data_IF_401077428256
#
_entry.id   IF_401077428256
#
_cell.length_a   1.000
_cell.length_b   1.000
_cell.length_c   1.000
_cell.angle_alpha   90.00
_cell.angle_beta   90.00
_cell.angle_gamma   90.00
#
_symmetry.space_group_name_H-M   'P 1'
#
loop_
_entity.id
_entity.type
_entity.pdbx_description
1 polymer ?
#
# COMPACT_ATOMS: atom_id res chain seq x y z
N UNK A 1 2.25 58.04 -18.72
CA UNK A 1 2.67 56.90 -18.30
C UNK A 1 3.86 56.27 -19.03
N UNK A 2 5.21 56.63 -19.07
CA UNK A 2 5.98 55.74 -19.66
C UNK A 2 6.76 54.90 -19.15
N UNK A 3 6.42 53.65 -18.87
CA UNK A 3 7.27 52.19 -18.83
C UNK A 3 8.99 52.60 -18.62
N UNK A 4 9.75 52.58 -18.07
CA UNK A 4 11.00 52.55 -18.60
C UNK A 4 11.55 50.67 -18.71
N UNK A 5 12.32 50.75 -20.04
CA UNK A 5 12.77 49.69 -20.28
C UNK A 5 14.08 50.24 -19.44
N UNK A 6 14.75 48.69 -19.05
CA UNK A 6 16.59 48.85 -18.10
C UNK A 6 17.22 49.13 -19.21
N UNK A 7 18.12 50.01 -19.16
CA UNK A 7 19.58 50.00 -19.67
C UNK A 7 20.66 49.19 -18.72
N UNK A 8 20.80 48.18 -19.45
CA UNK A 8 21.78 47.30 -18.52
C UNK A 8 23.23 47.62 -19.09
N UNK A 9 24.19 47.85 -18.22
CA UNK A 9 25.40 48.70 -18.30
C UNK A 9 25.87 47.67 -18.67
N UNK A 10 26.53 47.91 -20.06
CA UNK A 10 27.88 47.07 -20.65
C UNK A 10 29.01 48.36 -20.58
N UNK A 11 29.54 48.77 -19.12
CA UNK A 11 30.51 49.03 -18.93
C UNK A 11 32.01 49.14 -19.47
N UNK A 12 32.63 48.63 -20.29
CA UNK A 12 34.08 47.91 -20.68
C UNK A 12 34.63 49.20 -22.39
N UNK A 13 35.88 49.52 -22.00
CA UNK A 13 36.67 49.78 -23.08
C UNK A 13 36.36 49.61 -24.50
N UNK A 14 36.10 50.22 -25.46
CA UNK A 14 35.47 49.47 -26.34
C UNK A 14 36.74 48.55 -27.12
N UNK A 15 36.74 47.54 -27.53
CA UNK A 15 37.80 46.37 -28.05
C UNK A 15 38.75 47.20 -28.99
N UNK A 16 39.65 47.22 -28.86
CA UNK A 16 40.73 47.64 -29.58
C UNK A 16 40.85 47.11 -30.96
N UNK A 17 40.18 45.88 -31.19
CA UNK A 17 39.96 45.15 -32.36
C UNK A 17 38.96 44.72 -32.62
N UNK A 18 38.40 44.86 -34.22
CA UNK A 18 36.18 44.56 -34.26
C UNK A 18 36.07 42.61 -34.22
N UNK A 19 35.10 42.27 -34.23
CA UNK A 19 35.16 40.77 -34.64
C UNK A 19 35.39 40.56 -35.62
N UNK A 20 34.84 41.37 -37.37
CA UNK A 20 35.50 40.90 -38.23
C UNK A 20 36.60 40.74 -39.10
N UNK A 21 37.64 41.77 -37.75
CA UNK A 21 39.03 42.04 -38.39
C UNK A 21 40.09 40.54 -37.85
N UNK A 22 39.14 39.99 -36.65
CA UNK A 22 39.42 38.25 -35.97
C UNK A 22 39.32 37.53 -37.21
N UNK A 23 38.27 37.27 -37.60
CA UNK A 23 37.33 36.57 -38.53
C UNK A 23 38.56 36.77 -39.82
N UNK A 24 39.05 37.76 -40.83
CA UNK A 24 39.52 38.23 -41.44
C UNK A 24 41.15 37.15 -41.51
N UNK A 25 42.13 37.68 -40.02
CA UNK A 25 42.98 36.78 -39.72
C UNK A 25 43.03 35.53 -39.68
N UNK A 26 41.70 35.06 -38.91
CA UNK A 26 41.65 33.57 -38.78
C UNK A 26 41.84 32.76 -40.55
N UNK A 27 40.46 33.51 -41.22
CA UNK A 27 40.77 33.06 -42.73
C UNK A 27 41.64 32.98 -43.57
N UNK A 28 42.88 34.40 -42.93
CA UNK A 28 43.78 34.02 -43.85
C UNK A 28 44.72 33.02 -42.98
N UNK A 29 45.24 32.72 -42.43
CA UNK A 29 45.74 31.75 -41.39
C UNK A 29 45.02 29.91 -42.32
N UNK A 30 43.35 29.83 -42.19
CA UNK A 30 42.95 29.05 -42.88
C UNK A 30 43.47 29.01 -44.18
N UNK A 31 43.48 29.59 -45.07
CA UNK A 31 43.98 29.88 -46.54
C UNK A 31 45.60 29.60 -46.95
N UNK A 32 46.33 30.31 -45.47
CA UNK A 32 47.82 29.82 -45.83
C UNK A 32 47.98 28.69 -45.31
N UNK A 33 47.41 27.69 -44.89
CA UNK A 33 47.41 25.74 -44.81
C UNK A 33 47.51 25.81 -43.47
N UNK A 34 46.93 27.09 -42.29
CA UNK A 34 46.97 26.49 -41.11
C UNK A 34 45.38 25.59 -41.06
N UNK A 35 45.35 24.80 -40.00
CA UNK A 35 44.68 24.02 -39.35
C UNK A 35 44.09 24.66 -38.90
N UNK A 36 42.25 24.57 -39.03
CA UNK A 36 41.40 25.20 -37.72
C UNK A 36 42.00 24.49 -36.03
N UNK A 37 42.81 23.33 -35.68
CA UNK A 37 43.47 23.73 -34.74
C UNK A 37 44.74 23.95 -33.90
N UNK A 38 45.30 24.43 -35.54
CA UNK A 38 46.81 25.14 -34.74
C UNK A 38 46.19 26.95 -34.22
N UNK A 39 45.30 27.27 -34.96
CA UNK A 39 44.91 28.58 -34.88
C UNK A 39 44.38 29.05 -33.56
N UNK A 40 45.25 29.80 -32.44
CA UNK A 40 45.01 30.71 -31.30
C UNK A 40 45.13 31.69 -31.03
N UNK A 41 44.41 32.16 -30.11
CA UNK A 41 44.62 33.71 -29.58
C UNK A 41 45.60 34.27 -29.68
N UNK A 42 46.97 33.47 -29.25
CA UNK A 42 48.29 33.64 -29.33
C UNK A 42 48.74 34.66 -30.93
N UNK A 43 48.43 33.31 -31.96
CA UNK A 43 49.03 33.91 -33.42
C UNK A 43 48.15 34.92 -33.71
N UNK A 44 46.77 34.91 -33.20
CA UNK A 44 45.71 36.02 -33.93
C UNK A 44 45.98 37.45 -32.97
N UNK A 45 46.44 37.26 -31.89
CA UNK A 45 47.06 38.45 -31.14
C UNK A 45 48.70 38.67 -32.09
N UNK A 46 49.33 37.84 -32.08
CA UNK A 46 50.13 38.70 -32.85
C UNK A 46 50.32 39.15 -34.38
N UNK A 47 49.17 38.63 -34.89
CA UNK A 47 48.52 39.03 -36.51
C UNK A 47 48.41 40.47 -36.26
N UNK A 48 47.09 40.64 -34.94
CA UNK A 48 46.17 42.06 -34.73
C UNK A 48 47.76 43.17 -34.87
N UNK A 49 48.69 42.65 -33.63
CA UNK A 49 49.43 43.51 -33.01
C UNK A 49 50.59 44.09 -34.03
N UNK A 50 51.04 43.29 -35.24
CA UNK A 50 52.15 43.34 -36.01
C UNK A 50 51.69 44.59 -37.53
N UNK A 51 50.48 43.59 -37.71
CA UNK A 51 49.83 44.73 -39.32
C UNK A 51 48.62 45.08 -39.10
N UNK A 52 47.60 45.25 -37.80
CA UNK A 52 47.01 46.00 -37.76
C UNK A 52 46.71 46.95 -36.67
N UNK A 53 48.33 47.26 -35.76
CA UNK A 53 48.47 48.37 -35.21
C UNK A 53 47.85 47.79 -33.87
N UNK A 54 47.15 47.15 -33.62
CA UNK A 54 46.49 47.19 -32.47
C UNK A 54 47.18 47.16 -31.21
N UNK A 55 46.61 47.45 -30.16
CA UNK A 55 47.28 47.75 -28.86
C UNK A 55 47.43 46.10 -28.11
N UNK A 56 49.51 46.54 -27.67
CA UNK A 56 49.82 44.96 -27.49
C UNK A 56 49.37 44.31 -25.70
N UNK A 57 48.35 44.88 -25.26
CA UNK A 57 47.45 45.01 -23.71
C UNK A 57 46.16 44.26 -24.24
N UNK A 58 45.96 43.45 -25.38
CA UNK A 58 44.80 42.72 -25.44
C UNK A 58 44.64 41.68 -24.13
N UNK A 59 43.42 41.30 -23.48
CA UNK A 59 43.30 40.61 -23.05
C UNK A 59 43.24 39.15 -23.61
N UNK A 60 43.91 38.00 -23.16
CA UNK A 60 43.88 36.82 -23.97
C UNK A 60 42.32 35.90 -23.75
N UNK A 61 41.89 36.02 -23.01
CA UNK A 61 40.76 35.24 -23.00
C UNK A 61 39.69 35.91 -23.75
N UNK A 62 39.28 36.99 -23.76
CA UNK A 62 38.02 37.16 -24.71
C UNK A 62 38.30 37.26 -26.06
N UNK A 63 39.47 37.03 -26.54
CA UNK A 63 40.10 37.34 -27.52
C UNK A 63 40.30 35.69 -27.77
N UNK A 64 40.84 34.83 -27.08
CA UNK A 64 40.61 33.14 -27.25
C UNK A 64 39.03 32.23 -27.56
N UNK A 65 38.13 33.22 -26.59
CA UNK A 65 36.71 32.85 -27.08
C UNK A 65 36.36 33.33 -28.09
N UNK A 66 36.80 34.18 -28.95
CA UNK A 66 35.90 35.10 -30.22
C UNK A 66 36.82 33.98 -31.09
N UNK A 67 37.92 33.98 -31.12
CA UNK A 67 38.60 33.19 -32.23
C UNK A 67 37.94 32.01 -32.16
N UNK A 68 37.87 31.41 -30.99
CA UNK A 68 37.35 29.74 -31.36
C UNK A 68 35.43 29.74 -31.59
N UNK A 69 35.05 30.88 -31.62
CA UNK A 69 33.30 31.01 -32.24
C UNK A 69 33.98 31.26 -33.57
N UNK A 70 34.90 31.98 -34.07
CA UNK A 70 35.16 32.21 -35.30
C UNK A 70 35.51 31.17 -35.89
N UNK A 71 35.87 30.41 -35.62
CA UNK A 71 36.50 28.94 -35.92
C UNK A 71 35.38 28.12 -36.51
N UNK A 72 34.68 28.01 -35.24
CA UNK A 72 33.37 27.63 -35.25
C UNK A 72 32.59 27.57 -36.23
N UNK A 73 32.07 28.96 -36.88
CA UNK A 73 31.13 29.43 -37.52
C UNK A 73 32.18 29.35 -39.02
N UNK A 74 33.32 29.80 -39.50
CA UNK A 74 34.02 29.11 -40.50
C UNK A 74 33.71 27.65 -40.60
N UNK A 75 34.26 26.59 -39.75
CA UNK A 75 34.01 25.50 -40.32
C UNK A 75 32.27 25.12 -40.48
N UNK A 76 31.49 25.49 -39.61
CA UNK A 76 30.17 25.56 -40.25
C UNK A 76 29.51 25.45 -41.55
N UNK A 77 30.40 27.04 -41.66
CA UNK A 77 29.82 27.65 -43.42
C UNK A 77 30.27 26.88 -44.35
N UNK A 78 31.58 26.42 -44.07
CA UNK A 78 32.67 25.27 -45.24
C UNK A 78 31.46 24.30 -45.08
N UNK A 79 31.15 23.55 -43.88
CA UNK A 79 30.20 21.80 -43.92
C UNK A 79 29.25 22.33 -44.64
N UNK A 80 28.33 22.93 -44.25
CA UNK A 80 27.82 24.03 -45.50
C UNK A 80 27.58 23.97 -46.60
N UNK A 81 28.43 24.71 -46.91
CA UNK A 81 28.98 25.10 -48.74
C UNK A 81 29.03 23.58 -49.35
N UNK A 82 29.97 22.60 -48.20
CA UNK A 82 30.34 21.61 -48.93
C UNK A 82 29.21 20.37 -49.23
N UNK A 83 28.01 20.53 -48.32
CA UNK A 83 26.65 20.01 -48.33
C UNK A 83 26.13 20.41 -49.74
N UNK A 84 25.88 21.91 -50.06
CA UNK A 84 25.09 22.49 -51.14
C UNK A 84 25.84 22.47 -52.44
N UNK A 85 27.26 21.62 -52.45
CA UNK A 85 28.43 21.08 -53.70
C UNK A 85 27.92 20.30 -53.70
N UNK A 86 27.35 18.84 -53.59
CA UNK A 86 27.05 18.12 -53.38
C UNK A 86 25.96 17.90 -54.53
N UNK A 87 26.15 16.49 -55.63
CA UNK A 87 25.29 16.95 -56.92
C UNK A 87 23.98 16.33 -56.20
N UNK A 88 22.81 16.47 -56.93
CA UNK A 88 21.44 16.16 -56.61
C UNK A 88 21.50 14.53 -56.40
N UNK A 89 22.08 14.56 -57.12
CA UNK A 89 21.49 12.49 -57.33
C UNK A 89 22.42 11.82 -55.70
N UNK A 90 23.37 12.30 -55.25
CA UNK A 90 23.98 12.31 -53.65
C UNK A 90 22.90 12.78 -52.77
N UNK A 91 22.74 13.72 -52.87
CA UNK A 91 21.64 14.18 -52.12
C UNK A 91 20.17 13.49 -51.72
N UNK A 92 19.65 13.23 -52.88
CA UNK A 92 18.17 12.56 -53.41
C UNK A 92 18.85 10.62 -52.55
N UNK A 93 20.08 10.38 -52.82
CA UNK A 93 19.75 8.86 -52.68
C UNK A 93 20.02 9.04 -51.18
N UNK A 94 20.77 9.55 -50.17
CA UNK A 94 20.84 9.96 -48.78
C UNK A 94 19.33 10.06 -48.33
N UNK A 95 18.52 11.00 -48.78
CA UNK A 95 17.46 11.03 -48.38
C UNK A 95 16.52 10.24 -48.76
N UNK A 96 16.52 9.12 -49.64
CA UNK A 96 15.84 8.12 -50.28
C UNK A 96 15.86 6.89 -49.21
N UNK A 97 17.89 6.98 -48.65
CA UNK A 97 18.16 6.07 -47.37
C UNK A 97 17.01 6.35 -46.41
N UNK A 98 17.77 7.29 -45.92
CA UNK A 98 17.19 8.07 -44.49
C UNK A 98 15.67 7.75 -44.22
N UNK A 99 14.45 8.44 -45.20
CA UNK A 99 13.92 7.50 -45.23
C UNK A 99 12.65 6.20 -45.14
N UNK A 100 13.98 5.07 -46.27
CA UNK A 100 13.93 3.71 -45.81
C UNK A 100 14.19 3.26 -44.15
N UNK A 101 15.11 4.07 -43.91
CA UNK A 101 16.11 3.86 -42.40
C UNK A 101 14.69 4.07 -41.78
N UNK A 102 14.66 5.06 -41.44
CA UNK A 102 13.16 5.40 -40.89
C UNK A 102 11.78 5.11 -41.02
N UNK A 103 11.46 4.38 -41.69
CA UNK A 103 10.27 3.44 -42.45
C UNK A 103 10.66 1.71 -41.50
N UNK A 104 11.70 1.58 -41.38
CA UNK A 104 12.07 0.64 -41.15
C UNK A 104 12.29 0.47 -39.33
N UNK A 105 13.00 1.65 -39.31
CA UNK A 105 12.69 1.87 -37.42
C UNK A 105 11.31 1.96 -37.19
N UNK A 106 10.67 2.55 -37.87
CA UNK A 106 8.82 2.64 -37.11
C UNK A 106 8.31 1.65 -37.08
N UNK A 107 8.74 0.59 -37.93
CA UNK A 107 8.34 -0.69 -38.06
C UNK A 107 8.74 -1.52 -37.05
N UNK A 108 10.33 -1.52 -36.90
CA UNK A 108 10.19 -2.36 -35.66
C UNK A 108 9.80 -1.82 -34.05
N UNK A 109 9.79 -0.64 -33.85
CA UNK A 109 9.21 -0.08 -32.90
C UNK A 109 7.65 -0.42 -32.81
N UNK A 110 6.82 0.00 -33.67
CA UNK A 110 5.54 -0.84 -34.40
C UNK A 110 5.47 -2.10 -33.58
N UNK A 111 6.46 -3.29 -33.97
CA UNK A 111 6.35 -4.46 -33.88
C UNK A 111 6.81 -4.94 -32.25
N UNK A 112 7.31 -3.78 -31.62
CA UNK A 112 8.19 -4.18 -29.96
C UNK A 112 6.71 -3.74 -29.36
N UNK A 113 6.65 -2.24 -29.80
CA UNK A 113 5.10 -1.98 -28.79
C UNK A 113 3.74 -3.29 -29.20
N UNK A 114 3.53 -3.55 -30.47
CA UNK A 114 2.45 -4.71 -30.32
C UNK A 114 2.97 -5.51 -29.52
N UNK A 115 4.24 -6.19 -29.57
CA UNK A 115 4.30 -7.32 -28.51
C UNK A 115 4.62 -7.29 -27.03
N UNK A 116 5.00 -6.19 -26.51
CA UNK A 116 4.71 -5.33 -25.18
C UNK A 116 3.30 -5.04 -24.89
N UNK A 117 2.77 -4.96 -25.93
CA UNK A 117 0.83 -4.60 -25.35
C UNK A 117 0.28 -6.26 -25.28
N UNK A 118 0.56 -7.01 -25.85
CA UNK A 118 0.27 -8.45 -26.11
C UNK A 118 0.28 -9.47 -24.46
N UNK A 119 1.82 -8.80 -24.30
CA UNK A 119 2.52 -9.59 -23.39
C UNK A 119 1.65 -8.78 -22.05
N UNK A 120 1.30 -7.35 -22.12
CA UNK A 120 0.73 -7.09 -20.64
C UNK A 120 -0.69 -7.04 -20.76
N UNK A 121 -1.23 -7.54 -21.96
CA UNK A 121 -2.78 -7.71 -21.82
C UNK A 121 -3.20 -9.40 -21.21
N UNK A 122 -1.83 -9.76 -21.77
CA UNK A 122 -1.79 -11.67 -21.30
C UNK A 122 -1.75 -11.61 -19.48
N UNK A 123 -0.66 -10.57 -19.19
CA UNK A 123 -0.51 -10.74 -17.56
C UNK A 123 -2.10 -10.09 -17.10
N UNK A 124 -2.28 -9.08 -17.74
CA UNK A 124 -3.60 -8.39 -17.19
C UNK A 124 -4.90 -9.16 -17.28
N UNK A 125 -4.74 -10.93 -18.18
CA UNK A 125 -6.14 -11.32 -18.05
C UNK A 125 -5.56 -12.45 -16.65
N UNK A 126 -4.02 -13.26 -16.60
CA UNK A 126 -3.86 -13.79 -15.69
C UNK A 126 -4.64 -13.34 -14.33
N UNK A 127 -3.96 -11.63 -14.16
CA UNK A 127 -4.58 -10.95 -12.83
C UNK A 127 -5.76 -11.34 -12.74
N UNK A 128 -6.78 -10.46 -13.51
CA UNK A 128 -7.97 -11.02 -13.54
C UNK A 128 -8.70 -12.01 -13.78
N UNK A 129 -7.91 -13.34 -13.84
CA UNK A 129 -8.32 -14.46 -13.41
C UNK A 129 -8.21 -14.99 -11.65
N UNK A 130 -6.83 -14.83 -11.53
CA UNK A 130 -6.35 -14.89 -9.95
C UNK A 130 -7.63 -13.97 -8.98
N UNK A 131 -7.69 -12.90 -9.37
CA UNK A 131 -9.06 -12.24 -8.99
C UNK A 131 -10.22 -12.85 -8.61
N UNK A 132 -10.59 -13.39 -9.50
CA UNK A 132 -12.11 -14.10 -9.85
C UNK A 132 -12.02 -15.07 -8.85
N UNK A 133 -10.71 -16.15 -8.44
CA UNK A 133 -10.47 -17.22 -7.73
C UNK A 133 -10.52 -16.55 -6.39
N UNK A 134 -9.57 -15.53 -6.37
CA UNK A 134 -9.57 -14.90 -4.98
C UNK A 134 -10.87 -14.73 -4.13
N UNK A 135 -11.94 -14.13 -4.90
CA UNK A 135 -13.10 -13.52 -5.08
C UNK A 135 -13.90 -14.58 -4.32
N UNK A 136 -14.00 -15.72 -5.32
CA UNK A 136 -14.64 -16.94 -5.21
C UNK A 136 -14.15 -17.98 -4.08
N UNK A 137 -12.95 -17.98 -3.55
CA UNK A 137 -12.62 -18.68 -2.57
C UNK A 137 -13.21 -17.72 -1.13
N UNK A 138 -12.75 -16.48 -0.96
CA UNK A 138 -12.79 -15.38 0.20
C UNK A 138 -14.41 -15.58 0.26
N UNK A 139 -15.89 -15.48 -0.36
CA UNK A 139 -16.98 -15.97 -0.61
C UNK A 139 -17.40 -17.11 0.02
N UNK A 140 -16.53 -18.05 -0.21
CA UNK A 140 -16.59 -19.78 0.34
C UNK A 140 -16.26 -19.45 1.67
N UNK A 141 -15.08 -18.90 2.14
CA UNK A 141 -14.48 -18.90 3.46
C UNK A 141 -15.67 -18.34 4.36
N UNK A 142 -15.96 -16.93 3.91
CA UNK A 142 -17.14 -16.09 4.74
C UNK A 142 -18.71 -16.80 4.50
N UNK A 143 -18.89 -17.63 4.01
CA UNK A 143 -20.07 -18.52 4.20
C UNK A 143 -19.63 -19.70 5.39
N UNK A 144 -18.51 -20.40 5.08
CA UNK A 144 -17.64 -21.61 6.11
C UNK A 144 -17.80 -21.01 7.41
N UNK A 145 -17.56 -19.35 7.79
CA UNK A 145 -17.71 -18.66 8.92
C UNK A 145 -18.51 -18.71 9.35
N UNK A 146 -19.59 -18.23 8.65
CA UNK A 146 -21.34 -17.66 8.81
C UNK A 146 -21.52 -19.11 9.52
N UNK A 147 -21.60 -20.01 8.62
CA UNK A 147 -22.44 -21.39 9.47
C UNK A 147 -21.51 -22.05 10.68
N UNK A 148 -20.33 -21.83 10.66
CA UNK A 148 -19.57 -22.38 12.04
C UNK A 148 -20.04 -21.12 13.38
N UNK A 149 -20.45 -19.83 12.26
CA UNK A 149 -20.28 -18.91 14.04
C UNK A 149 -22.28 -19.52 14.16
N UNK A 150 -22.97 -19.89 13.41
CA UNK A 150 -24.16 -20.32 14.08
C UNK A 150 -24.62 -21.78 14.89
N UNK A 151 -23.72 -22.88 14.15
CA UNK A 151 -23.46 -23.79 14.81
C UNK A 151 -22.56 -23.72 16.44
N UNK A 152 -21.40 -22.28 16.72
CA UNK A 152 -21.34 -22.49 17.74
C UNK A 152 -22.42 -21.83 18.72
N UNK A 153 -23.14 -20.59 17.94
CA UNK A 153 -24.57 -20.11 19.10
C UNK A 153 -25.57 -20.86 19.53
N UNK A 154 -25.69 -22.25 18.17
CA UNK A 154 -26.55 -23.07 18.84
C UNK A 154 -26.17 -24.16 20.03
N UNK A 155 -24.68 -24.18 19.87
CA UNK A 155 -24.54 -25.43 21.33
C UNK A 155 -24.32 -24.54 21.96
N UNK A 156 -23.49 -22.82 22.59
CA UNK A 156 -24.34 -21.77 23.68
C UNK A 156 -25.18 -22.11 24.12
N UNK A 157 -26.58 -22.32 23.25
CA UNK A 157 -27.69 -21.88 23.79
C UNK A 157 -28.13 -23.90 24.25
N UNK A 158 -27.80 -25.05 23.62
CA UNK A 158 -27.63 -25.79 24.39
C UNK A 158 -27.15 -26.35 25.70
N UNK A 159 -25.64 -25.75 25.56
CA UNK A 159 -25.09 -25.58 27.08
C UNK A 159 -26.00 -24.83 28.04
N UNK A 160 -26.49 -23.38 27.61
CA UNK A 160 -27.42 -22.55 28.42
C UNK A 160 -28.48 -23.49 29.07
N UNK A 161 -29.56 -23.88 28.04
CA UNK A 161 -30.31 -25.17 28.76
C UNK A 161 -29.77 -25.99 29.17
N UNK A 162 -29.02 -26.70 29.04
CA UNK A 162 -28.33 -27.60 29.91
C UNK A 162 -27.95 -27.41 31.22
N UNK A 163 -27.67 -26.27 31.50
CA UNK A 163 -26.88 -25.69 32.70
C UNK A 163 -28.03 -25.22 33.50
N UNK A 164 -29.43 -24.25 32.78
CA UNK A 164 -30.41 -24.62 33.46
C UNK A 164 -31.30 -25.74 33.88
N UNK A 165 -31.58 -26.74 33.72
CA UNK A 165 -31.44 -28.20 33.94
C UNK A 165 -31.27 -28.48 35.28
N UNK A 166 -29.46 -28.41 35.14
CA UNK A 166 -28.99 -29.02 35.93
C UNK A 166 -29.43 -28.27 37.36
N UNK A 167 -29.17 -26.46 37.07
CA UNK A 167 -29.92 -26.05 38.58
C UNK A 167 -31.13 -26.16 39.33
N UNK A 168 -32.44 -26.82 38.04
CA UNK A 168 -33.11 -27.12 38.70
C UNK A 168 -33.49 -28.69 39.02
N UNK A 169 -32.73 -29.29 38.38
CA UNK A 169 -32.82 -30.51 39.02
C UNK A 169 -31.90 -30.58 40.73
N UNK A 170 -31.06 -29.87 40.77
CA UNK A 170 -30.10 -29.20 42.48
C UNK A 170 -31.24 -28.76 43.34
N UNK A 171 -32.29 -28.07 42.76
CA UNK A 171 -33.11 -27.62 43.70
C UNK A 171 -34.32 -28.53 44.12
N UNK A 172 -34.71 -29.29 43.08
CA UNK A 172 -35.57 -30.77 42.62
C UNK A 172 -34.68 -31.74 44.20
N UNK A 173 -33.87 -32.08 43.76
CA UNK A 173 -33.20 -32.80 44.95
C UNK A 173 -32.75 -32.41 46.00
N UNK A 174 -32.63 -30.93 45.98
CA UNK A 174 -32.46 -30.32 47.50
C UNK A 174 -33.85 -30.42 48.43
N UNK A 175 -35.11 -30.29 47.70
CA UNK A 175 -35.98 -30.13 48.02
C UNK A 175 -36.62 -31.83 48.73
N UNK A 176 -36.68 -32.60 47.64
CA UNK A 176 -36.40 -34.26 48.36
C UNK A 176 -35.58 -34.54 49.45
N UNK A 177 -34.44 -33.52 49.70
CA UNK A 177 -33.74 -34.06 50.71
C UNK A 177 -34.45 -33.91 52.04
N UNK A 178 -34.84 -32.86 52.17
CA UNK A 178 -35.77 -31.95 53.39
C UNK A 178 -36.92 -32.82 53.81
N UNK A 179 -37.34 -33.21 52.15
CA UNK A 179 -38.80 -34.09 52.90
C UNK A 179 -38.45 -35.57 53.60
N UNK A 180 -37.08 -36.47 53.26
CA UNK A 180 -36.43 -37.14 53.41
C UNK A 180 -36.58 -37.42 55.06
N UNK A 181 -35.66 -35.76 55.55
CA UNK A 181 -35.07 -35.76 56.63
C UNK A 181 -36.56 -35.56 57.41
N UNK A 182 -37.33 -34.56 56.73
CA UNK A 182 -38.73 -34.14 57.77
C UNK A 182 -39.58 -35.96 57.80
N UNK A 183 -39.63 -36.90 57.19
CA UNK A 183 -40.20 -37.94 57.00
C UNK A 183 -39.15 -39.18 58.37
N UNK A 184 -38.17 -38.59 58.37
CA UNK A 184 -37.26 -39.79 59.18
C UNK A 184 -37.35 -38.86 60.56
N UNK A 185 -37.11 -37.39 60.85
CA UNK A 185 -37.83 -36.95 61.86
C UNK A 185 -39.18 -37.79 62.46
N UNK A 186 -40.29 -37.27 62.11
CA UNK A 186 -41.20 -37.84 62.16
C UNK A 186 -41.63 -39.64 62.54
N UNK A 187 -40.71 -40.39 61.65
CA UNK A 187 -40.70 -41.75 61.68
C UNK A 187 -39.81 -42.24 63.68
N UNK A 188 -39.05 -41.26 63.72
CA UNK A 188 -38.49 -40.92 64.66
C UNK A 188 -39.00 -40.95 66.06
N UNK A 189 -40.28 -39.78 65.99
CA UNK A 189 -40.94 -39.22 67.13
C UNK A 189 -41.90 -40.39 67.28
N UNK A 190 -42.33 -41.17 66.21
CA UNK A 190 -43.09 -42.65 66.05
C UNK A 190 -42.55 -43.33 66.81
N UNK A 191 -41.50 -43.77 66.54
CA UNK A 191 -40.69 -45.13 67.32
C UNK A 191 -40.56 -44.67 68.65
N UNK A 192 -40.21 -43.51 69.11
CA UNK A 192 -40.26 -42.72 70.72
C UNK A 192 -41.47 -43.05 71.21
N UNK A 193 -42.54 -42.45 70.58
CA UNK A 193 -43.80 -42.73 70.92
C UNK A 193 -44.56 -44.48 71.63
N UNK A 194 -44.19 -45.12 70.60
CA UNK A 194 -44.19 -46.29 70.24
C UNK A 194 -43.49 -47.24 71.60
N UNK A 195 -42.26 -46.68 71.70
CA UNK A 195 -41.33 -47.56 72.76
C UNK A 195 -42.19 -46.82 73.98
N UNK A 196 -41.93 -45.49 74.21
CA UNK A 196 -43.07 -45.15 75.54
C UNK A 196 -44.14 -45.76 76.42
N UNK A 197 -45.48 -45.81 74.71
CA UNK A 197 -46.32 -47.15 74.90
C UNK A 197 -45.76 -48.71 75.41
N UNK A 198 -44.89 -49.10 74.61
CA UNK A 198 -44.22 -50.09 74.89
C UNK A 198 -43.55 -50.61 76.72
N UNK A 199 -43.40 -49.32 77.05
CA UNK A 199 -42.65 -48.99 78.73
C UNK A 199 -43.38 -49.86 79.51
N UNK A 200 -43.56 -50.71 80.56
CA UNK A 200 -44.60 -51.48 81.14
C UNK A 200 -44.99 -50.55 82.60
N UNK A 201 -44.21 -49.28 82.95
CA UNK A 201 -44.37 -48.57 84.12
C UNK A 201 -45.62 -47.57 83.45
N UNK A 202 -45.63 -47.18 82.01
CA UNK A 202 -46.94 -46.07 81.26
C UNK A 202 -48.27 -47.03 80.90
N UNK A 203 -47.61 -48.38 80.43
CA UNK A 203 -49.08 -49.17 80.33
C UNK A 203 -50.06 -49.46 81.72
N UNK A 204 -49.41 -49.64 82.75
CA UNK A 204 -50.26 -49.38 83.83
C UNK A 204 -51.20 -48.40 83.85
N UNK A 205 -50.12 -47.12 84.08
CA UNK A 205 -51.05 -45.84 84.02
C UNK A 205 -52.00 -45.37 82.54
N UNK A 206 -52.16 -46.23 81.80
CA UNK A 206 -52.64 -46.37 80.64
C UNK A 206 -53.75 -46.94 80.78
N UNK A 207 -53.71 -48.14 81.08
CA UNK A 207 -54.70 -49.22 81.55
C UNK A 207 -55.34 -48.89 82.44
N UNK A 208 -55.02 -47.89 83.57
CA UNK A 208 -55.87 -47.56 84.88
C UNK A 208 -56.82 -46.36 84.05
N UNK A 209 -56.22 -45.47 83.88
CA UNK A 209 -57.02 -44.70 82.88
C UNK A 209 -57.81 -44.82 81.91
N UNK A 210 -57.69 -45.71 81.31
CA UNK A 210 -58.59 -46.51 80.49
C UNK A 210 -59.58 -47.33 80.96
N UNK A 211 -59.54 -48.00 82.20
CA UNK A 211 -60.13 -48.48 82.87
C UNK A 211 -61.45 -47.32 83.03
N UNK A 212 -60.62 -46.14 83.93
CA UNK A 212 -61.26 -45.08 84.65
C UNK A 212 -62.39 -44.41 83.64
N UNK A 213 -62.09 -43.83 82.58
CA UNK A 213 -63.20 -43.48 81.16
C UNK A 213 -64.12 -44.87 80.58
N UNK A 214 -63.92 -46.01 80.83
CA UNK A 214 -64.89 -47.17 80.82
C UNK A 214 -65.58 -46.81 81.47
N UNK A 215 -65.20 -46.66 82.95
CA UNK A 215 -66.28 -46.81 83.99
C UNK A 215 -67.02 -45.42 84.19
N UNK A 216 -66.51 -43.95 83.73
CA UNK A 216 -67.32 -43.04 83.14
C UNK A 216 -68.31 -42.87 82.53
N UNK A 217 -68.15 -43.45 81.19
CA UNK A 217 -68.55 -43.86 80.17
C UNK A 217 -69.69 -44.83 80.10
N UNK A 218 -69.77 -45.75 80.99
CA UNK A 218 -70.75 -46.65 81.78
C UNK A 218 -71.59 -46.28 82.48
N UNK A 219 -71.53 -45.33 83.36
CA UNK A 219 -72.15 -44.11 84.35
C UNK A 219 -72.57 -43.43 83.46
N UNK A 220 -72.37 -42.71 82.24
CA UNK A 220 -73.05 -41.97 81.27
C UNK A 220 -74.17 -42.74 80.52
N UNK A 221 -74.07 -44.06 80.48
CA UNK A 221 -74.76 -44.95 80.07
C UNK A 221 -75.71 -45.67 80.37
N UNK A 222 -75.86 -45.83 81.66
CA UNK A 222 -76.96 -45.97 82.78
C UNK A 222 -77.93 -44.84 82.93
N UNK A 223 -79.11 -44.95 82.17
CA UNK A 223 -80.35 -44.02 82.26
C UNK A 223 -81.04 -44.25 83.43
N UNK A 224 -81.41 -43.42 84.07
CA UNK A 224 -82.64 -43.28 85.16
C UNK A 224 -83.83 -44.26 84.76
#
# INVERSE_FOLDING_TARGET
MTKQAAKTNLGGRSKSYSPDLVRNIVLEFIEGGATPADIDAAMVKAQLCQHHGVSKQIRPEPLQELVEATIAEISEEERRSLLTSLPDHVSLAVDDAMAAAGRELMLLVARQNAACKNAADAECEVLRADKRNANWRIAQLEADLQERSAQLSAIEQERDEALARVDELIEERDAALKEIEQRERETGAVDRLLTEVRDPANQDVIRALLAEVVATSVQEARPS
#
